data_IF_764172887257
#
_entry.id   IF_764172887257
#
_cell.length_a   1.000
_cell.length_b   1.000
_cell.length_c   1.000
_cell.angle_alpha   90.00
_cell.angle_beta   90.00
_cell.angle_gamma   90.00
#
_symmetry.space_group_name_H-M   'P 1'
#
loop_
_entity.id
_entity.type
_entity.pdbx_description
1 polymer ?
#
# COMPACT_ATOMS: atom_id res chain seq x y z
N UNK A 1 24.35 59.23 -21.28
CA UNK A 1 24.27 58.06 -20.40
C UNK A 1 24.54 57.47 -18.87
N UNK A 2 23.47 56.99 -18.34
CA UNK A 2 23.73 55.42 -17.60
C UNK A 2 23.03 54.68 -17.34
N UNK A 3 23.25 53.42 -17.70
CA UNK A 3 22.87 52.05 -17.63
C UNK A 3 22.44 51.53 -15.97
N UNK A 4 21.14 51.63 -15.90
CA UNK A 4 21.08 51.09 -14.07
C UNK A 4 20.54 49.81 -14.40
N UNK A 5 21.77 49.08 -14.51
CA UNK A 5 21.55 47.39 -14.22
C UNK A 5 21.02 46.91 -13.28
N UNK A 6 19.61 47.04 -12.81
CA UNK A 6 19.19 46.71 -11.90
C UNK A 6 18.10 45.13 -12.34
N UNK A 7 18.71 44.24 -12.90
CA UNK A 7 18.19 42.76 -13.43
C UNK A 7 17.99 41.48 -13.38
N UNK A 8 19.22 41.29 -12.62
CA UNK A 8 20.07 39.47 -13.03
C UNK A 8 19.02 38.82 -11.99
N UNK A 9 18.72 38.97 -10.47
CA UNK A 9 18.43 38.75 -9.68
C UNK A 9 17.30 38.65 -9.04
N UNK A 10 16.29 39.04 -9.73
CA UNK A 10 14.92 38.23 -9.62
C UNK A 10 14.88 37.17 -10.55
N UNK A 11 15.24 37.07 -11.38
CA UNK A 11 14.83 35.90 -12.73
C UNK A 11 15.64 35.14 -11.76
N UNK A 12 16.22 34.75 -11.39
CA UNK A 12 16.68 33.42 -10.70
C UNK A 12 15.70 32.68 -9.55
N UNK A 13 15.48 33.75 -8.55
CA UNK A 13 14.22 33.44 -7.88
C UNK A 13 13.02 32.48 -8.26
N UNK A 14 12.28 33.43 -9.43
CA UNK A 14 11.32 32.40 -10.26
C UNK A 14 11.49 31.30 -10.63
N UNK A 15 13.04 31.08 -10.76
CA UNK A 15 13.52 29.77 -11.54
C UNK A 15 13.31 28.29 -10.43
N UNK A 16 13.44 28.63 -9.71
CA UNK A 16 13.45 27.90 -8.42
C UNK A 16 12.08 27.44 -7.56
N UNK A 17 10.96 28.70 -8.09
CA UNK A 17 9.41 27.36 -7.74
C UNK A 17 8.97 26.57 -8.63
N UNK A 18 9.74 26.59 -9.68
CA UNK A 18 9.20 25.13 -11.00
C UNK A 18 9.60 23.90 -10.61
N UNK A 19 10.18 23.59 -9.71
CA UNK A 19 10.60 22.39 -9.48
C UNK A 19 9.38 21.71 -8.13
N UNK A 20 8.50 22.57 -7.79
CA UNK A 20 7.43 21.79 -7.16
C UNK A 20 6.34 21.11 -8.21
N UNK A 21 7.16 19.84 -8.70
CA UNK A 21 6.05 19.03 -10.02
C UNK A 21 5.07 18.42 -9.14
N UNK A 22 4.04 17.82 -9.82
CA UNK A 22 3.17 16.73 -8.90
C UNK A 22 4.16 16.05 -8.58
N UNK A 23 3.69 15.58 -7.72
CA UNK A 23 4.21 14.11 -6.66
C UNK A 23 4.23 12.94 -7.21
N UNK A 24 5.76 12.78 -8.49
CA UNK A 24 5.77 11.34 -8.69
C UNK A 24 4.90 10.10 -8.33
N UNK A 25 4.36 9.41 -9.42
CA UNK A 25 3.34 7.60 -8.92
C UNK A 25 4.34 7.34 -7.88
N UNK A 26 3.67 6.37 -7.22
CA UNK A 26 4.08 5.76 -6.35
C UNK A 26 5.39 4.66 -6.95
N UNK A 27 6.37 4.63 -6.69
CA UNK A 27 7.29 3.52 -7.38
C UNK A 27 6.91 2.27 -6.68
N UNK A 28 6.30 1.02 -7.89
CA UNK A 28 5.74 0.37 -7.55
C UNK A 28 7.14 -0.90 -6.93
N UNK A 29 6.65 -1.20 -5.47
CA UNK A 29 8.12 -2.26 -4.71
C UNK A 29 7.78 -3.45 -5.22
N UNK A 30 8.87 -4.13 -5.33
CA UNK A 30 8.60 -5.75 -5.46
C UNK A 30 8.78 -6.67 -4.27
N UNK A 31 9.01 -5.74 -2.87
CA UNK A 31 9.19 -5.73 -1.90
C UNK A 31 7.72 -6.01 -1.14
N UNK A 32 7.75 -7.30 -0.59
CA UNK A 32 6.87 -7.42 0.63
C UNK A 32 5.73 -6.43 1.15
N UNK A 33 4.59 -6.17 1.15
CA UNK A 33 4.14 -5.30 2.19
C UNK A 33 4.19 -5.81 3.72
N UNK A 34 4.61 -4.62 4.58
CA UNK A 34 4.74 -4.96 5.74
C UNK A 34 3.46 -4.73 6.70
N UNK A 35 2.72 -6.24 6.34
CA UNK A 35 1.23 -5.69 7.70
C UNK A 35 1.43 -4.86 8.98
N UNK A 36 2.52 -4.89 9.48
CA UNK A 36 2.15 -4.27 10.70
C UNK A 36 2.12 -3.11 10.90
N UNK A 37 2.50 -2.24 9.49
CA UNK A 37 2.16 -0.93 9.18
C UNK A 37 1.33 -1.14 8.14
N UNK A 38 0.56 -1.84 7.56
CA UNK A 38 -0.50 -1.47 6.47
C UNK A 38 -1.43 -1.03 7.14
N UNK A 39 -2.64 -0.03 6.52
CA UNK A 39 -3.44 0.43 6.51
C UNK A 39 -4.72 -0.60 5.17
N UNK A 40 -5.78 -1.11 5.82
CA UNK A 40 -6.57 -1.36 5.51
C UNK A 40 -7.75 -0.79 5.09
N UNK A 41 -9.01 -0.63 3.87
CA UNK A 41 -10.19 -0.21 3.79
C UNK A 41 -10.80 -0.86 4.65
N UNK A 42 -12.04 -0.02 5.38
CA UNK A 42 -12.60 -0.24 6.62
C UNK A 42 -13.86 -1.24 5.70
N UNK A 43 -14.19 -1.25 4.28
CA UNK A 43 -15.05 -2.14 3.68
C UNK A 43 -14.24 -3.87 3.94
N UNK A 44 -13.24 -4.09 4.19
CA UNK A 44 -12.67 -5.46 3.84
C UNK A 44 -12.89 -6.09 5.17
N UNK A 45 -13.01 -5.43 6.46
CA UNK A 45 -13.29 -6.37 7.74
C UNK A 45 -11.90 -6.58 7.96
N UNK A 46 -10.60 -6.27 8.09
CA UNK A 46 -9.96 -6.69 8.21
C UNK A 46 -9.15 -6.51 9.36
N UNK A 47 -8.51 -7.59 10.36
CA UNK A 47 -8.30 -7.32 11.75
C UNK A 47 -7.13 -7.83 11.97
N UNK A 48 -6.36 -7.52 11.85
CA UNK A 48 -5.11 -8.38 12.39
C UNK A 48 -4.37 -8.86 13.65
N UNK A 49 -5.15 -7.94 14.87
CA UNK A 49 -4.83 -8.66 16.21
C UNK A 49 -5.80 -9.85 16.49
N UNK A 50 -6.52 -9.78 16.02
CA UNK A 50 -7.81 -10.83 15.71
C UNK A 50 -7.08 -12.73 15.14
N UNK A 51 -5.90 -12.36 14.20
CA UNK A 51 -5.63 -13.15 13.16
C UNK A 51 -4.43 -14.01 13.75
N UNK A 52 -4.22 -14.97 13.68
CA UNK A 52 -3.51 -15.89 13.69
C UNK A 52 -2.48 -15.74 12.35
N UNK A 53 -0.83 -16.04 13.09
CA UNK A 53 0.40 -15.48 11.78
C UNK A 53 1.22 -17.04 11.84
N UNK A 54 1.61 -17.38 10.30
CA UNK A 54 2.74 -18.26 10.38
C UNK A 54 3.64 -17.92 10.42
N UNK A 55 5.52 -18.60 10.24
CA UNK A 55 6.66 -17.91 10.14
C UNK A 55 6.59 -17.51 8.68
N UNK A 56 5.64 -17.63 7.50
CA UNK A 56 6.19 -16.91 6.32
C UNK A 56 5.63 -15.39 6.42
N UNK A 57 5.04 -15.13 7.66
CA UNK A 57 4.09 -13.81 7.72
C UNK A 57 2.78 -13.85 7.34
N UNK A 58 2.24 -14.53 6.78
CA UNK A 58 0.37 -15.15 6.64
C UNK A 58 0.14 -14.86 7.91
N UNK A 59 -1.22 -13.75 7.44
CA UNK A 59 -2.30 -13.49 8.48
C UNK A 59 -3.77 -13.97 8.24
N UNK A 60 -4.09 -15.06 8.76
CA UNK A 60 -5.61 -15.39 8.76
C UNK A 60 -6.50 -15.55 9.78
N UNK A 61 -7.79 -15.40 9.71
CA UNK A 61 -8.53 -15.42 10.39
C UNK A 61 -10.05 -16.24 10.24
N UNK A 62 -10.53 -17.12 10.61
CA UNK A 62 -12.00 -17.43 10.84
C UNK A 62 -13.27 -16.82 10.97
N UNK A 63 -13.47 -16.11 10.00
CA UNK A 63 -14.89 -15.05 9.86
C UNK A 63 -16.06 -16.47 10.31
N UNK A 64 -16.32 -17.20 10.01
CA UNK A 64 -17.19 -18.29 10.58
C UNK A 64 -16.30 -19.27 10.63
N UNK A 65 -16.31 -20.10 11.92
CA UNK A 65 -15.37 -21.32 12.17
C UNK A 65 -16.24 -22.72 11.44
N UNK A 66 -15.78 -22.96 10.47
CA UNK A 66 -15.80 -24.47 10.10
C UNK A 66 -15.95 -25.65 11.15
N UNK A 67 -17.01 -26.53 10.77
CA UNK A 67 -16.68 -27.84 11.96
C UNK A 67 -16.40 -29.51 11.25
N UNK A 68 -15.82 -29.15 9.99
CA UNK A 68 -15.09 -30.14 9.40
C UNK A 68 -13.77 -30.37 9.52
N UNK A 69 -13.20 -31.51 8.98
CA UNK A 69 -11.97 -31.88 8.84
C UNK A 69 -11.12 -31.30 8.49
N UNK A 70 -9.82 -30.74 8.95
CA UNK A 70 -9.02 -30.26 8.35
C UNK A 70 -8.22 -30.42 7.36
N UNK A 71 -8.52 -29.74 6.61
CA UNK A 71 -7.34 -30.60 5.10
C UNK A 71 -6.15 -30.69 4.84
N UNK A 72 -5.14 -31.58 4.72
CA UNK A 72 -3.93 -32.44 4.50
C UNK A 72 -3.20 -32.08 2.80
N UNK A 73 -2.25 -32.03 3.02
CA UNK A 73 -1.38 -31.80 1.63
C UNK A 73 -1.97 -33.37 0.56
N UNK A 74 -2.36 -32.22 -0.29
CA UNK A 74 -2.57 -33.76 -1.34
C UNK A 74 -3.93 -33.32 -1.97
N UNK A 75 -5.18 -33.11 -0.62
CA UNK A 75 -6.49 -33.09 -1.14
C UNK A 75 -6.96 -32.34 -2.11
N UNK A 76 -7.92 -32.38 -2.66
CA UNK A 76 -7.99 -31.27 -3.51
C UNK A 76 -9.72 -30.50 -3.02
N UNK A 77 -9.84 -28.98 -2.67
CA UNK A 77 -10.68 -28.59 -2.46
C UNK A 77 -11.43 -27.48 -4.07
N UNK A 78 -12.72 -27.06 -3.23
CA UNK A 78 -13.66 -26.79 -3.99
C UNK A 78 -13.68 -25.22 -3.23
N UNK A 79 -13.64 -24.03 -3.59
CA UNK A 79 -13.08 -22.93 -2.51
C UNK A 79 -14.11 -21.30 -3.88
N UNK A 80 -15.03 -21.03 -3.08
CA UNK A 80 -15.57 -19.53 -3.31
C UNK A 80 -14.56 -17.81 -2.78
N UNK A 81 -14.03 -17.44 -3.44
CA UNK A 81 -12.74 -16.37 -3.00
C UNK A 81 -12.95 -15.03 -3.67
N UNK A 82 -13.14 -14.13 -3.17
CA UNK A 82 -12.68 -12.84 -3.93
C UNK A 82 -11.27 -12.09 -2.87
N UNK A 83 -10.76 -11.46 -3.77
CA UNK A 83 -9.32 -10.84 -3.77
C UNK A 83 -9.41 -9.56 -4.09
N UNK A 84 -8.78 -8.94 -2.31
CA UNK A 84 -8.80 -7.20 -2.86
C UNK A 84 -7.53 -6.59 -2.22
N UNK A 85 -7.09 -5.44 -2.88
CA UNK A 85 -5.86 -4.91 -2.74
C UNK A 85 -6.17 -3.90 -1.15
N UNK A 86 -5.77 -3.59 -0.55
CA UNK A 86 -5.85 -2.86 0.72
C UNK A 86 -6.35 -1.29 0.43
N UNK A 87 -6.30 -1.19 -0.47
CA UNK A 87 -7.52 0.17 -0.39
C UNK A 87 -8.63 -0.44 -0.96
N UNK A 88 -8.73 -1.41 -0.62
CA UNK A 88 -10.74 -2.35 -1.29
C UNK A 88 -10.92 -2.28 -2.78
N UNK A 89 -10.56 -2.10 -3.57
CA UNK A 89 -10.15 -2.54 -5.13
C UNK A 89 -10.19 -4.27 -5.31
#
# INVERSE_FOLDING_TARGET
MPRAAARPVALLAMLLLACAGPEAPAEISNSPADLDTATFAASLGVDLEKSERNAAGLRWRDITVGEGVEVTRGQVIEVYYDGHLPDGT
#
